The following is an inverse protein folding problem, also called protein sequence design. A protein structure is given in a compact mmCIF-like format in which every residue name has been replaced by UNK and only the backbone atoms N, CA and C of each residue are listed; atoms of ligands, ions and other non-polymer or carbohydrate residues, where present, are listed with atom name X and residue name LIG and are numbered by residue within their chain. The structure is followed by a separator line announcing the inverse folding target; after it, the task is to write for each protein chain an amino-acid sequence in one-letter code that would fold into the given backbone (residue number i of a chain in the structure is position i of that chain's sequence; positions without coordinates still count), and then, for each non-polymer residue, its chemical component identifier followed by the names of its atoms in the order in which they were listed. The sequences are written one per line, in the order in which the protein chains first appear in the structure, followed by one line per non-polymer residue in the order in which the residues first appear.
data_IF_814367896168
#
_entry.id   IF_814367896168
#
_cell.length_a   1.000
_cell.length_b   1.000
_cell.length_c   1.000
_cell.angle_alpha   90.00
_cell.angle_beta   90.00
_cell.angle_gamma   90.00
#
_symmetry.space_group_name_H-M   'P 1'
#
loop_
_entity.id
_entity.type
_entity.pdbx_description
1 polymer ?
#
# COMPACT_ATOMS: atom_id res chain seq x y z
N UNK A 1 -23.15 -6.58 -45.46
CA UNK A 1 -23.81 -7.90 -44.92
C UNK A 1 -23.42 -8.02 -43.46
N UNK A 2 -24.35 -7.45 -42.72
CA UNK A 2 -24.60 -7.41 -40.99
C UNK A 2 -23.33 -6.54 -40.28
N UNK A 3 -23.81 -5.19 -39.77
CA UNK A 3 -24.29 -4.79 -39.04
C UNK A 3 -24.88 -5.66 -37.76
N UNK A 4 -24.22 -4.98 -37.06
CA UNK A 4 -25.30 -4.74 -34.88
C UNK A 4 -23.78 -4.84 -34.25
N UNK A 5 -23.67 -3.38 -33.68
CA UNK A 5 -24.40 -2.65 -32.69
C UNK A 5 -24.12 -3.36 -30.98
N UNK A 6 -23.28 -2.57 -30.62
CA UNK A 6 -23.86 -2.10 -29.02
C UNK A 6 -22.84 -1.40 -28.48
N UNK A 7 -22.69 -0.31 -28.40
CA UNK A 7 -22.38 0.78 -26.91
C UNK A 7 -20.97 1.00 -26.18
N UNK A 8 -20.68 1.40 -26.11
CA UNK A 8 -19.49 2.42 -25.70
C UNK A 8 -20.13 2.94 -24.08
N UNK A 9 -19.46 2.83 -23.12
CA UNK A 9 -19.43 3.93 -22.24
C UNK A 9 -17.71 4.23 -21.97
N UNK A 10 -17.25 5.18 -22.00
CA UNK A 10 -16.39 5.65 -21.54
C UNK A 10 -16.77 7.15 -20.41
N UNK A 11 -16.54 6.45 -18.48
CA UNK A 11 -16.80 7.45 -18.04
C UNK A 11 -15.91 8.10 -17.79
N UNK A 12 -16.06 9.42 -18.14
CA UNK A 12 -15.34 10.74 -18.03
C UNK A 12 -15.73 11.38 -16.95
N UNK A 13 -15.19 11.29 -15.32
CA UNK A 13 -15.24 11.87 -14.14
C UNK A 13 -15.19 13.36 -14.74
N UNK A 14 -16.24 14.16 -15.12
CA UNK A 14 -16.54 15.66 -14.81
C UNK A 14 -16.85 15.87 -13.28
N UNK A 15 -15.92 16.26 -11.95
CA UNK A 15 -16.01 16.93 -11.07
C UNK A 15 -16.81 17.80 -11.75
N UNK A 16 -17.85 18.32 -11.77
CA UNK A 16 -19.30 19.70 -11.66
C UNK A 16 -18.71 20.09 -10.12
N UNK A 17 -18.25 20.77 -9.35
CA UNK A 17 -18.08 21.43 -8.26
C UNK A 17 -19.25 22.24 -8.57
N UNK A 18 -20.29 22.43 -8.18
CA UNK A 18 -21.71 23.73 -7.81
C UNK A 18 -22.31 23.07 -7.62
N UNK A 19 -23.04 22.25 -6.63
CA UNK A 19 -24.28 21.84 -5.98
C UNK A 19 -24.21 21.90 -4.66
N UNK A 20 -24.98 23.32 -3.78
CA UNK A 20 -24.49 23.75 -2.75
C UNK A 20 -25.97 22.44 -1.76
N UNK A 21 -25.28 22.16 -0.51
CA UNK A 21 -25.92 21.08 0.12
C UNK A 21 -27.27 21.35 0.42
N UNK A 22 -27.67 22.55 0.02
CA UNK A 22 -28.99 23.29 0.63
C UNK A 22 -30.39 22.93 -0.21
N UNK A 23 -30.43 22.62 -1.61
CA UNK A 23 -31.87 22.47 -2.26
C UNK A 23 -32.38 20.95 -2.00
N UNK A 24 -32.00 19.84 -1.66
CA UNK A 24 -32.64 18.74 -1.34
C UNK A 24 -33.17 18.83 -0.27
N UNK A 25 -33.24 19.83 0.72
CA UNK A 25 -33.63 19.50 2.56
C UNK A 25 -35.19 20.95 2.51
N UNK A 26 -34.67 21.46 1.12
CA UNK A 26 -36.14 22.69 0.67
C UNK A 26 -37.23 21.69 -0.12
N UNK A 27 -37.00 21.10 -0.60
CA UNK A 27 -37.99 20.34 -1.54
C UNK A 27 -38.91 19.16 -1.06
N UNK A 28 -38.07 18.54 0.20
CA UNK A 28 -38.68 17.81 0.81
C UNK A 28 -39.68 18.36 1.99
N UNK A 29 -39.53 19.72 2.53
CA UNK A 29 -40.32 20.23 3.33
C UNK A 29 -41.30 21.07 2.44
N UNK A 30 -41.80 21.23 1.31
CA UNK A 30 -42.06 21.75 0.36
C UNK A 30 -43.72 20.79 0.00
N UNK A 31 -43.36 19.82 -0.67
CA UNK A 31 -44.04 18.64 -0.42
C UNK A 31 -44.85 18.21 0.93
N UNK A 32 -44.31 18.09 2.34
CA UNK A 32 -45.27 18.20 3.18
C UNK A 32 -46.16 19.31 3.47
N UNK A 33 -46.09 20.11 2.72
CA UNK A 33 -47.00 21.61 3.24
C UNK A 33 -48.14 21.20 2.24
N UNK A 34 -47.85 21.17 1.17
CA UNK A 34 -49.05 20.80 0.36
C UNK A 34 -49.94 19.80 0.22
N UNK A 35 -50.17 18.94 1.35
CA UNK A 35 -51.03 17.88 1.99
C UNK A 35 -52.06 18.76 2.79
N UNK A 36 -52.02 20.09 3.29
CA UNK A 36 -52.95 20.35 3.91
C UNK A 36 -54.05 21.25 3.87
N UNK A 37 -53.62 21.53 2.24
CA UNK A 37 -55.13 22.38 1.87
C UNK A 37 -55.56 22.02 0.94
N UNK A 38 -56.31 20.85 1.26
CA UNK A 38 -57.79 20.50 0.72
C UNK A 38 -59.16 21.18 1.09
N UNK A 39 -59.78 22.44 0.17
CA UNK A 39 -61.29 22.50 1.24
C UNK A 39 -62.56 21.35 1.54
N UNK A 40 -62.35 21.48 2.78
CA UNK A 40 -63.53 20.76 3.75
C UNK A 40 -64.14 21.06 3.08
N UNK A 41 -65.21 20.35 2.26
CA UNK A 41 -67.05 20.56 2.61
C UNK A 41 -67.25 19.96 3.73
N UNK A 42 -68.01 20.94 4.47
CA UNK A 42 -68.54 20.89 6.04
C UNK A 42 -69.86 20.34 5.89
N UNK A 43 -69.96 19.23 5.60
CA UNK A 43 -71.35 18.35 6.30
C UNK A 43 -71.15 18.37 7.81
N UNK A 44 -72.30 18.68 8.23
CA UNK A 44 -72.24 18.97 9.83
C UNK A 44 -72.94 17.58 10.19
N UNK A 45 -71.79 16.85 10.56
CA UNK A 45 -72.12 15.92 11.18
C UNK A 45 -72.36 16.35 12.45
N UNK A 46 -73.14 15.58 13.52
CA UNK A 46 -73.09 15.75 14.75
C UNK A 46 -72.21 15.76 15.54
N UNK A 47 -71.49 16.69 16.07
CA UNK A 47 -70.53 16.95 17.27
C UNK A 47 -70.34 15.75 17.49
N UNK A 48 -69.21 14.51 17.68
CA UNK A 48 -69.25 13.58 18.80
C UNK A 48 -69.00 13.87 19.66
N UNK A 49 -69.77 13.41 20.72
CA UNK A 49 -69.37 13.31 22.53
C UNK A 49 -68.68 13.04 22.88
N UNK A 50 -67.39 14.02 22.76
CA UNK A 50 -66.19 13.26 23.01
C UNK A 50 -66.32 12.97 24.73
N UNK A 51 -66.73 12.24 25.11
CA UNK A 51 -66.17 12.18 26.58
C UNK A 51 -65.28 12.90 27.43
N UNK A 52 -65.88 14.18 28.17
CA UNK A 52 -64.94 14.98 29.23
C UNK A 52 -64.23 14.20 29.52
N UNK A 53 -62.97 13.88 29.35
CA UNK A 53 -61.67 13.33 30.04
C UNK A 53 -61.59 13.86 31.36
N UNK A 54 -61.29 13.30 32.61
CA UNK A 54 -61.51 13.75 33.99
C UNK A 54 -59.92 14.43 33.73
N UNK A 55 -59.61 15.71 34.46
CA UNK A 55 -58.73 15.90 34.57
C UNK A 55 -57.56 15.42 34.74
N UNK A 56 -57.44 14.07 35.65
CA UNK A 56 -56.28 13.01 35.58
C UNK A 56 -56.03 12.50 34.82
N UNK A 57 -57.18 12.15 33.74
CA UNK A 57 -56.72 11.47 32.24
C UNK A 57 -56.26 12.45 31.05
N UNK A 58 -56.30 13.63 31.37
CA UNK A 58 -55.46 14.59 30.88
C UNK A 58 -54.44 15.26 30.72
N UNK A 59 -54.19 15.00 32.15
CA UNK A 59 -52.41 15.06 32.34
C UNK A 59 -52.02 13.77 32.44
N UNK A 60 -52.66 12.55 32.53
CA UNK A 60 -51.61 11.19 31.82
C UNK A 60 -51.44 11.37 31.02
N UNK A 61 -52.26 12.07 29.77
CA UNK A 61 -52.04 11.61 28.23
C UNK A 61 -50.84 12.63 27.89
N UNK A 62 -51.06 13.76 28.68
CA UNK A 62 -49.84 14.76 28.71
C UNK A 62 -48.59 14.55 29.20
N UNK A 63 -48.00 14.12 30.08
CA UNK A 63 -47.29 12.80 30.56
C UNK A 63 -46.44 12.16 29.67
N UNK A 64 -47.68 11.48 29.25
CA UNK A 64 -47.41 10.35 28.36
C UNK A 64 -46.81 10.57 27.06
N UNK A 65 -47.25 12.26 26.68
CA UNK A 65 -47.20 12.44 24.94
C UNK A 65 -45.45 13.05 25.26
N UNK A 66 -45.36 13.63 26.79
CA UNK A 66 -43.74 14.30 26.94
C UNK A 66 -43.27 13.47 27.38
N UNK A 67 -43.65 12.09 27.80
CA UNK A 67 -42.20 10.93 27.66
C UNK A 67 -42.07 10.32 26.66
N UNK A 68 -42.64 10.28 25.64
CA UNK A 68 -42.56 9.72 23.94
C UNK A 68 -42.10 10.98 23.52
N UNK A 69 -42.44 12.11 23.40
CA UNK A 69 -41.45 13.30 22.86
C UNK A 69 -40.06 13.16 22.84
N UNK A 70 -39.92 12.86 24.64
CA UNK A 70 -37.95 12.88 25.24
C UNK A 70 -37.42 11.71 24.57
N UNK A 71 -38.44 10.67 24.76
CA UNK A 71 -37.95 9.08 23.60
C UNK A 71 -37.54 9.66 22.47
N UNK A 72 -38.10 9.99 21.50
CA UNK A 72 -38.10 10.35 20.37
C UNK A 72 -37.12 11.39 19.98
N UNK A 73 -36.58 12.44 21.07
CA UNK A 73 -35.83 13.62 20.98
C UNK A 73 -34.07 12.99 21.34
N UNK A 74 -34.55 11.83 22.45
CA UNK A 74 -32.95 11.11 22.69
C UNK A 74 -32.63 10.12 21.16
N UNK A 75 -33.94 9.46 20.70
CA UNK A 75 -33.45 8.42 19.69
C UNK A 75 -32.37 9.76 18.40
N UNK A 76 -33.23 10.43 18.34
CA UNK A 76 -32.89 11.38 17.01
C UNK A 76 -31.16 12.21 17.72
N UNK A 77 -30.87 12.06 18.36
CA UNK A 77 -29.75 12.76 19.01
C UNK A 77 -28.42 11.70 19.18
N UNK A 78 -29.21 10.27 19.52
CA UNK A 78 -27.91 9.04 19.25
C UNK A 78 -27.68 9.42 18.01
N UNK A 79 -28.93 8.77 17.46
CA UNK A 79 -28.22 8.93 15.72
C UNK A 79 -27.48 9.86 14.56
N UNK A 80 -27.62 11.15 15.62
CA UNK A 80 -27.33 12.31 14.92
C UNK A 80 -25.59 12.36 15.80
N UNK A 81 -25.56 11.64 16.98
CA UNK A 81 -23.77 11.50 17.55
C UNK A 81 -23.64 10.35 16.69
N UNK A 82 -24.02 9.02 16.54
CA UNK A 82 -23.63 7.82 16.02
C UNK A 82 -23.37 8.67 13.89
N UNK A 83 -24.34 8.93 13.42
CA UNK A 83 -23.57 9.62 12.09
C UNK A 83 -22.59 10.70 12.71
N UNK A 84 -22.42 11.42 13.54
CA UNK A 84 -20.79 11.93 13.55
C UNK A 84 -19.95 11.21 13.50
N UNK A 85 -19.97 10.49 14.64
CA UNK A 85 -19.05 9.55 15.12
C UNK A 85 -18.22 8.65 14.12
N UNK A 86 -19.29 8.24 12.51
CA UNK A 86 -19.42 7.30 11.74
C UNK A 86 -18.57 8.60 10.20
N UNK A 87 -18.58 9.41 10.25
CA UNK A 87 -17.73 10.39 9.47
C UNK A 87 -16.78 10.72 9.98
N UNK A 88 -16.88 10.98 10.75
CA UNK A 88 -15.24 11.47 11.70
C UNK A 88 -14.17 9.96 11.55
N UNK A 89 -14.71 8.88 11.36
CA UNK A 89 -13.43 7.50 11.22
C UNK A 89 -13.71 7.35 9.96
N UNK A 90 -14.37 7.83 9.13
CA UNK A 90 -14.48 7.53 7.67
C UNK A 90 -13.60 8.56 6.99
N UNK A 91 -13.14 9.62 7.72
CA UNK A 91 -12.81 10.98 7.19
C UNK A 91 -11.49 10.40 7.79
N UNK A 92 -11.32 10.23 8.82
CA UNK A 92 -9.85 9.53 9.29
C UNK A 92 -9.19 8.25 8.65
N UNK A 93 -10.17 7.67 8.23
CA UNK A 93 -9.69 6.00 7.11
C UNK A 93 -8.96 6.86 5.72
N UNK A 94 -9.66 7.90 5.42
CA UNK A 94 -9.56 8.55 4.28
C UNK A 94 -8.32 9.06 4.06
N UNK A 95 -8.39 10.02 5.53
CA UNK A 95 -6.72 10.80 5.51
C UNK A 95 -5.62 9.85 5.74
N UNK A 96 -5.42 8.28 6.38
CA UNK A 96 -4.98 7.26 5.98
C UNK A 96 -4.50 6.86 4.66
N UNK A 97 -5.42 6.80 3.97
CA UNK A 97 -5.20 6.36 2.42
C UNK A 97 -4.43 7.07 1.78
N UNK A 98 -4.81 8.23 1.99
CA UNK A 98 -4.10 9.14 1.39
C UNK A 98 -2.49 9.05 1.58
N UNK A 99 -2.19 9.70 3.12
CA UNK A 99 -0.67 9.70 3.36
C UNK A 99 -0.29 8.17 2.96
N UNK A 100 -0.96 6.97 2.91
CA UNK A 100 -0.52 5.45 2.56
C UNK A 100 0.27 5.78 0.81
N UNK A 101 -1.00 6.32 0.45
CA UNK A 101 -0.37 6.65 -1.31
C UNK A 101 0.42 7.56 -1.48
N UNK A 102 0.67 8.65 -0.92
CA UNK A 102 1.80 10.21 -1.11
C UNK A 102 3.29 8.88 -0.68
N UNK A 103 3.35 8.33 0.77
CA UNK A 103 3.99 7.48 0.81
C UNK A 103 4.73 6.44 -0.64
N UNK A 104 3.90 5.88 -1.08
CA UNK A 104 4.30 4.93 -2.18
C UNK A 104 5.01 5.39 -3.27
N UNK A 105 4.49 6.25 -3.37
CA UNK A 105 4.30 7.56 -4.77
C UNK A 105 6.14 7.60 -4.38
N UNK A 106 6.21 8.66 -2.85
CA UNK A 106 7.66 9.40 -2.76
C UNK A 106 8.79 8.01 -2.71
N UNK A 107 8.05 6.64 -2.06
CA UNK A 107 9.17 5.54 -2.35
C UNK A 107 9.61 5.05 -3.69
N UNK A 108 8.61 5.26 -4.34
CA UNK A 108 8.79 4.71 -5.95
C UNK A 108 9.74 5.68 -6.76
N UNK A 109 9.52 7.08 -6.22
CA UNK A 109 10.50 8.14 -7.01
C UNK A 109 12.00 7.90 -6.77
N UNK A 110 12.01 7.60 -5.21
CA UNK A 110 13.33 7.47 -4.54
C UNK A 110 14.46 6.10 -5.36
N UNK A 111 13.36 4.92 -5.18
CA UNK A 111 13.71 3.84 -6.42
C UNK A 111 13.77 4.29 -8.29
N UNK A 112 13.34 4.94 -8.11
CA UNK A 112 13.58 5.50 -9.84
C UNK A 112 15.00 6.01 -9.54
N UNK A 113 15.55 7.28 -9.10
CA UNK A 113 16.08 8.31 -8.50
C UNK A 113 17.76 7.16 -8.59
N UNK A 114 17.29 6.30 -7.50
CA UNK A 114 18.87 5.17 -7.07
C UNK A 114 19.16 4.44 -8.25
N UNK A 115 17.88 3.88 -9.18
CA UNK A 115 17.93 3.09 -10.31
C UNK A 115 18.68 3.44 -11.52
N UNK A 116 18.38 5.10 -11.55
CA UNK A 116 19.10 5.73 -12.83
C UNK A 116 20.36 6.41 -12.03
N UNK A 117 20.80 6.91 -10.71
CA UNK A 117 21.98 6.64 -10.23
C UNK A 117 22.90 5.58 -11.02
N UNK A 118 22.88 3.59 -10.65
CA UNK A 118 23.53 3.22 -10.66
C UNK A 118 23.37 2.70 -12.42
N UNK A 119 22.56 3.48 -12.88
CA UNK A 119 22.70 3.13 -14.70
C UNK A 119 24.05 3.95 -14.97
N UNK A 120 24.01 5.05 -14.35
CA UNK A 120 25.12 6.27 -14.68
C UNK A 120 26.51 5.35 -14.50
N UNK A 121 26.03 5.04 -12.82
CA UNK A 121 27.88 4.30 -11.92
C UNK A 121 27.91 3.28 -13.01
N UNK A 122 27.55 2.31 -13.88
CA UNK A 122 27.74 1.05 -14.37
C UNK A 122 28.01 1.53 -16.33
N UNK A 123 27.54 2.78 -16.66
CA UNK A 123 27.90 3.14 -18.06
C UNK A 123 29.41 3.51 -17.95
N UNK A 124 29.43 4.28 -17.08
CA UNK A 124 31.20 4.45 -16.61
C UNK A 124 32.14 3.09 -16.86
N UNK A 125 31.91 2.16 -16.19
CA UNK A 125 32.50 1.04 -16.34
C UNK A 125 33.43 0.11 -17.75
N UNK A 126 34.28 -0.21 -17.39
CA UNK A 126 34.75 -0.91 -18.72
C UNK A 126 34.31 -2.28 -18.56
N UNK A 127 33.62 -2.96 -17.55
CA UNK A 127 32.95 -4.14 -17.56
C UNK A 127 31.48 -4.27 -16.32
N UNK A 128 30.99 -5.42 -17.18
CA UNK A 128 29.70 -5.72 -16.67
C UNK A 128 29.50 -7.32 -15.63
N UNK A 129 28.99 -7.34 -15.11
CA UNK A 129 28.30 -8.59 -14.96
C UNK A 129 27.10 -9.08 -15.55
N UNK A 130 26.85 -10.00 -16.72
CA UNK A 130 25.77 -11.01 -17.03
C UNK A 130 26.04 -12.34 -16.63
N UNK A 131 24.21 -12.66 -17.08
CA UNK A 131 24.20 -13.81 -17.06
C UNK A 131 24.19 -14.67 -18.37
N UNK A 132 25.21 -15.71 -17.98
CA UNK A 132 25.30 -16.72 -19.46
C UNK A 132 24.11 -17.85 -19.57
N UNK A 133 24.53 -18.41 -20.96
CA UNK A 133 23.52 -19.06 -21.05
C UNK A 133 22.86 -20.28 -20.77
N UNK A 134 23.68 -20.63 -19.41
CA UNK A 134 23.47 -21.19 -18.21
C UNK A 134 22.87 -20.87 -17.21
N UNK A 135 22.47 -19.52 -17.10
CA UNK A 135 22.02 -18.47 -16.57
C UNK A 135 23.13 -18.25 -15.23
N UNK A 136 24.30 -18.87 -15.19
CA UNK A 136 25.42 -18.00 -14.13
C UNK A 136 25.59 -17.04 -14.26
N UNK A 137 26.07 -16.30 -13.18
CA UNK A 137 26.65 -14.69 -13.14
C UNK A 137 28.03 -14.52 -13.88
N UNK A 138 28.82 -14.09 -15.08
CA UNK A 138 29.92 -14.16 -15.16
C UNK A 138 30.22 -12.22 -15.46
N UNK A 139 31.67 -11.67 -15.49
CA UNK A 139 31.71 -10.99 -15.73
C UNK A 139 32.53 -10.86 -17.56
N UNK A 140 31.77 -9.67 -18.06
CA UNK A 140 31.94 -9.49 -19.36
C UNK A 140 33.02 -8.09 -19.69
N UNK A 141 33.79 -8.86 -20.34
CA UNK A 141 34.90 -7.96 -20.44
C UNK A 141 35.54 -7.44 -21.46
N UNK A 142 35.02 -5.88 -21.97
CA UNK A 142 35.12 -5.27 -23.27
C UNK A 142 36.42 -4.54 -23.68
N UNK A 143 37.63 -5.17 -23.76
CA UNK A 143 38.55 -4.74 -24.50
C UNK A 143 38.59 -4.10 -25.83
N UNK A 144 39.04 -2.46 -25.90
CA UNK A 144 38.70 -1.83 -27.50
C UNK A 144 39.42 -2.57 -28.71
N UNK A 145 38.59 -2.85 -29.54
CA UNK A 145 39.26 -3.23 -30.83
C UNK A 145 38.84 -4.72 -30.32
N UNK A 146 38.71 -5.67 -29.50
CA UNK A 146 38.31 -6.84 -29.29
C UNK A 146 36.52 -7.42 -29.28
N UNK A 147 36.40 -8.66 -29.58
CA UNK A 147 35.36 -8.77 -29.37
C UNK A 147 35.39 -9.12 -27.39
N UNK A 148 33.67 -8.87 -26.86
CA UNK A 148 33.87 -8.98 -25.40
C UNK A 148 33.84 -10.30 -25.27
N UNK A 149 34.28 -11.15 -24.00
CA UNK A 149 34.37 -12.35 -23.17
C UNK A 149 34.10 -12.52 -22.10
N UNK A 150 33.63 -13.73 -21.87
CA UNK A 150 33.31 -13.90 -20.51
C UNK A 150 34.30 -14.26 -20.11
N UNK A 151 34.54 -14.57 -18.44
CA UNK A 151 34.73 -14.54 -17.30
C UNK A 151 34.51 -16.20 -16.61
N UNK A 152 34.95 -16.99 -15.91
CA UNK A 152 34.53 -17.76 -15.32
C UNK A 152 33.42 -17.55 -14.76
N UNK A 153 32.29 -18.17 -14.27
CA UNK A 153 31.34 -17.86 -13.07
C UNK A 153 31.81 -17.36 -11.94
N UNK A 154 31.31 -16.02 -11.65
CA UNK A 154 31.28 -15.46 -10.33
C UNK A 154 30.81 -16.34 -9.04
N UNK A 155 29.98 -17.11 -9.57
CA UNK A 155 29.62 -17.74 -8.19
C UNK A 155 29.71 -19.41 -8.62
N UNK A 156 29.55 -20.62 -7.93
CA UNK A 156 28.91 -21.95 -7.88
C UNK A 156 27.45 -22.43 -7.99
N UNK A 157 26.66 -21.41 -8.52
CA UNK A 157 25.32 -21.67 -8.23
C UNK A 157 25.05 -21.24 -9.65
N UNK A 158 23.77 -21.82 -10.10
CA UNK A 158 22.86 -20.85 -11.45
C UNK A 158 21.88 -20.48 -11.05
N UNK A 159 20.65 -20.21 -12.16
CA UNK A 159 19.71 -19.32 -12.21
C UNK A 159 19.22 -18.30 -10.83
N UNK A 160 20.43 -17.26 -10.39
CA UNK A 160 20.09 -16.14 -9.51
C UNK A 160 18.94 -15.45 -9.57
N UNK A 161 17.87 -15.43 -8.59
CA UNK A 161 16.71 -14.73 -8.58
C UNK A 161 16.94 -13.52 -7.24
N UNK A 162 16.27 -12.59 -7.58
CA UNK A 162 16.62 -11.40 -6.93
C UNK A 162 15.44 -10.31 -6.53
N UNK A 163 14.64 -10.79 -5.68
CA UNK A 163 12.92 -10.24 -5.56
C UNK A 163 13.71 -9.09 -3.99
N UNK A 164 13.26 -7.90 -4.62
CA UNK A 164 13.34 -6.76 -4.14
C UNK A 164 11.68 -6.51 -3.05
N UNK A 165 11.48 -6.74 -1.63
CA UNK A 165 10.92 -6.36 -1.01
C UNK A 165 10.72 -5.05 -0.13
N UNK A 166 9.97 -4.43 -0.71
CA UNK A 166 9.67 -2.95 -0.07
C UNK A 166 8.50 -2.77 0.78
N UNK A 167 8.92 -1.99 1.85
CA UNK A 167 8.14 -1.62 2.80
C UNK A 167 7.27 -0.23 2.34
N UNK A 168 6.39 -0.17 2.58
CA UNK A 168 5.17 1.44 1.83
C UNK A 168 5.21 1.98 2.77
N UNK A 169 5.51 1.19 4.55
CA UNK A 169 5.43 2.42 5.57
C UNK A 169 6.97 3.16 6.42
N UNK A 170 8.23 2.93 5.28
CA UNK A 170 8.83 3.73 5.55
C UNK A 170 10.06 3.24 4.16
N UNK A 171 10.57 4.62 4.45
CA UNK A 171 11.53 4.93 3.47
C UNK A 171 12.86 4.04 3.53
N UNK A 172 13.77 3.82 2.55
CA UNK A 172 14.52 2.87 2.79
C UNK A 172 15.15 1.92 3.37
N UNK A 173 13.43 1.09 3.74
CA UNK A 173 13.94 0.21 4.07
C UNK A 173 13.01 -1.35 3.21
N UNK A 174 13.83 -1.66 2.43
CA UNK A 174 13.66 -2.97 1.49
C UNK A 174 14.96 -4.06 2.02
N UNK A 175 14.48 -5.28 1.47
CA UNK A 175 15.33 -6.48 1.48
C UNK A 175 15.62 -7.07 0.38
N UNK A 176 16.79 -7.13 -0.08
CA UNK A 176 16.96 -8.10 -1.47
C UNK A 176 16.74 -9.36 -1.01
N UNK A 177 16.34 -10.27 -1.50
CA UNK A 177 16.47 -11.37 -1.28
C UNK A 177 17.18 -12.28 -2.97
N UNK A 178 18.60 -12.85 -2.23
CA UNK A 178 19.00 -13.53 -3.15
C UNK A 178 19.00 -15.05 -2.69
N UNK A 179 17.96 -15.87 -3.97
CA UNK A 179 17.63 -17.16 -4.26
C UNK A 179 18.62 -18.01 -5.48
N UNK A 180 18.86 -19.28 -5.24
CA UNK A 180 19.54 -19.47 -6.87
C UNK A 180 19.19 -21.49 -6.56
N UNK A 181 19.81 -22.22 -7.93
CA UNK A 181 19.68 -23.36 -7.61
C UNK A 181 21.29 -23.97 -7.14
N UNK A 182 20.72 -24.78 -6.37
CA UNK A 182 22.30 -25.09 -5.46
C UNK A 182 22.71 -23.97 -4.27
N UNK A 183 22.29 -23.25 -3.54
CA UNK A 183 22.02 -22.36 -2.62
C UNK A 183 20.91 -23.05 -1.87
N UNK A 184 21.69 -23.46 -0.39
CA UNK A 184 20.37 -24.35 0.53
C UNK A 184 19.51 -22.66 1.45
N UNK A 185 20.00 -22.05 1.53
CA UNK A 185 18.88 -20.97 2.10
C UNK A 185 18.83 -19.74 1.31
N UNK A 186 18.20 -19.10 1.40
CA UNK A 186 18.15 -17.73 0.49
C UNK A 186 19.26 -16.76 1.25
N UNK A 187 20.01 -16.00 0.62
CA UNK A 187 20.70 -14.48 1.39
C UNK A 187 19.77 -13.21 1.09
N UNK A 188 19.62 -12.64 2.38
CA UNK A 188 18.77 -11.43 2.41
C UNK A 188 19.98 -10.45 2.65
N UNK A 189 19.79 -9.08 1.95
CA UNK A 189 20.40 -8.20 1.81
C UNK A 189 20.04 -6.92 2.06
N UNK A 190 20.17 -6.43 3.35
CA UNK A 190 20.08 -4.77 3.65
C UNK A 190 20.51 -3.62 2.53
N UNK A 191 19.71 -2.51 2.65
CA UNK A 191 20.34 -1.09 2.42
C UNK A 191 21.98 -1.13 2.65
N UNK A 192 22.15 -1.30 3.62
CA UNK A 192 23.08 -1.35 4.32
C UNK A 192 24.60 -1.95 4.07
N UNK A 193 24.11 -3.48 3.26
CA UNK A 193 25.04 -4.25 3.18
C UNK A 193 25.16 -3.87 1.52
N UNK A 194 24.58 -3.69 0.73
CA UNK A 194 24.43 -3.12 -0.33
C UNK A 194 25.37 -1.41 -0.71
N UNK A 195 25.45 -0.78 0.60
CA UNK A 195 25.74 0.48 0.43
C UNK A 195 28.12 0.33 0.19
N UNK A 196 28.83 -0.54 0.50
CA UNK A 196 29.95 -1.10 0.58
C UNK A 196 30.03 -2.36 -0.31
N UNK A 197 31.17 -2.52 -1.42
CA UNK A 197 31.60 -3.83 -1.73
C UNK A 197 32.10 -4.27 -0.36
N UNK A 198 32.93 -4.46 0.60
CA UNK A 198 32.99 -4.59 1.63
C UNK A 198 32.13 -5.47 2.81
N UNK A 199 31.21 -4.77 2.87
CA UNK A 199 30.16 -4.78 3.60
C UNK A 199 29.02 -6.24 2.81
N UNK A 200 28.78 -5.92 1.74
CA UNK A 200 28.00 -7.18 0.85
C UNK A 200 29.05 -8.33 0.55
N UNK A 201 30.45 -8.25 0.65
CA UNK A 201 31.63 -9.66 0.32
C UNK A 201 31.35 -10.01 1.65
N UNK A 202 31.25 -9.20 3.15
CA UNK A 202 31.24 -9.95 4.24
C UNK A 202 29.95 -10.66 4.97
N UNK A 203 28.75 -10.45 4.18
CA UNK A 203 28.15 -11.05 4.25
C UNK A 203 27.82 -12.43 3.14
N UNK A 204 28.34 -12.15 1.98
CA UNK A 204 28.20 -13.19 1.04
C UNK A 204 29.05 -14.52 1.39
N UNK A 205 30.22 -13.71 2.15
CA UNK A 205 31.21 -15.04 2.90
C UNK A 205 30.78 -15.57 4.19
N UNK A 206 30.14 -14.95 4.83
CA UNK A 206 29.06 -15.52 6.15
C UNK A 206 28.30 -16.45 5.66
N UNK A 207 27.83 -16.39 4.33
CA UNK A 207 26.32 -17.08 3.92
C UNK A 207 26.93 -18.37 3.17
N UNK A 208 28.46 -18.47 3.10
CA UNK A 208 28.92 -19.85 2.33
C UNK A 208 29.57 -19.58 1.24
N UNK A 209 29.26 -17.66 0.83
CA UNK A 209 28.99 -17.97 -0.76
C UNK A 209 30.36 -17.33 -0.85
N UNK A 210 31.12 -18.13 -1.68
CA UNK A 210 32.85 -17.36 -2.14
C UNK A 210 32.40 -16.39 -3.72
N UNK A 211 33.25 -15.66 -3.68
CA UNK A 211 33.30 -14.89 -5.32
C UNK A 211 34.72 -15.35 -5.80
N UNK A 212 34.58 -15.73 -7.07
CA UNK A 212 35.51 -16.16 -7.88
C UNK A 212 35.97 -14.85 -8.92
N UNK A 213 36.89 -14.00 -8.73
CA UNK A 213 37.63 -13.38 -8.89
C UNK A 213 38.71 -12.75 -8.68
N UNK A 214 39.88 -12.16 -9.49
CA UNK A 214 40.76 -12.17 -8.97
C UNK A 214 41.10 -10.96 -7.78
N UNK A 215 41.61 -10.76 -7.34
CA UNK A 215 42.14 -10.27 -6.11
C UNK A 215 42.54 -9.02 -6.32
N UNK A 216 42.53 -8.28 -7.67
CA UNK A 216 42.81 -7.27 -8.16
C UNK A 216 41.46 -6.14 -8.20
N UNK A 217 40.90 -7.18 -8.65
CA UNK A 217 39.67 -6.68 -9.41
C UNK A 217 38.03 -7.27 -8.50
N UNK A 218 38.26 -7.92 -7.22
CA UNK A 218 37.37 -8.08 -6.26
C UNK A 218 36.08 -7.03 -6.34
N UNK A 219 36.70 -6.07 -5.66
CA UNK A 219 36.26 -4.77 -5.09
C UNK A 219 35.33 -4.48 -6.37
N UNK A 220 35.75 -4.33 -7.63
CA UNK A 220 35.39 -3.89 -8.74
C UNK A 220 33.67 -4.56 -9.53
N UNK A 221 34.21 -5.74 -9.72
CA UNK A 221 33.49 -7.23 -9.28
C UNK A 221 32.19 -7.05 -8.48
N UNK A 222 32.40 -6.93 -7.33
CA UNK A 222 31.46 -6.63 -6.33
C UNK A 222 30.54 -5.47 -6.32
N UNK A 223 31.42 -4.01 -6.85
CA UNK A 223 30.45 -3.17 -7.29
C UNK A 223 29.58 -3.45 -8.28
N UNK A 224 30.27 -3.84 -9.41
CA UNK A 224 29.20 -4.15 -10.44
C UNK A 224 28.13 -5.54 -10.47
N UNK A 225 28.64 -6.13 -9.11
CA UNK A 225 27.15 -7.19 -9.00
C UNK A 225 26.20 -6.32 -8.04
N UNK A 226 26.51 -5.53 -7.31
CA UNK A 226 25.02 -5.00 -6.81
C UNK A 226 24.66 -4.10 -7.64
N UNK A 227 24.86 -3.05 -8.33
CA UNK A 227 24.42 -2.64 -9.23
C UNK A 227 23.75 -3.49 -10.45
N UNK A 228 23.93 -4.69 -10.76
CA UNK A 228 23.35 -5.87 -11.16
C UNK A 228 22.17 -6.45 -10.89
N UNK A 229 22.43 -6.30 -9.46
CA UNK A 229 21.31 -6.74 -8.27
C UNK A 229 20.49 -5.89 -8.24
N UNK A 230 20.36 -4.32 -8.05
CA UNK A 230 19.95 -3.06 -7.93
C UNK A 230 18.95 -3.59 -9.09
N UNK A 231 19.46 -3.61 -10.20
CA UNK A 231 18.94 -3.31 -11.60
C UNK A 231 18.03 -4.59 -11.90
N UNK A 232 18.34 -5.82 -11.40
CA UNK A 232 17.74 -6.59 -12.04
C UNK A 232 16.80 -7.31 -10.62
N UNK A 233 17.02 -6.52 -9.82
CA UNK A 233 15.69 -7.28 -8.52
C UNK A 233 14.52 -6.94 -9.26
N UNK A 234 13.16 -8.20 -8.89
CA UNK A 234 12.18 -7.89 -8.89
C UNK A 234 11.34 -7.16 -8.01
N UNK A 235 10.47 -6.24 -8.28
CA UNK A 235 10.00 -5.55 -6.96
C UNK A 235 8.69 -6.06 -6.18
N UNK A 236 8.85 -6.55 -5.36
CA UNK A 236 7.20 -7.37 -4.60
C UNK A 236 6.74 -6.51 -3.40
N UNK A 237 5.76 -5.80 -3.32
CA UNK A 237 4.99 -5.09 -2.20
C UNK A 237 4.29 -5.78 -1.31
N UNK A 238 5.46 -5.66 -0.02
CA UNK A 238 3.99 -6.39 1.18
C UNK A 238 3.40 -6.05 1.70
N UNK A 239 1.92 -6.31 1.80
CA UNK A 239 1.13 -5.76 2.43
C UNK A 239 1.18 -4.83 3.86
N UNK A 240 0.76 -3.78 4.18
CA UNK A 240 1.00 -3.42 5.44
C UNK A 240 0.67 -3.95 6.13
N UNK A 241 -0.80 -4.33 6.67
CA UNK A 241 -0.66 -5.12 7.54
C UNK A 241 -0.14 -6.63 7.72
N UNK A 242 0.98 -7.25 7.31
CA UNK A 242 1.61 -8.34 7.32
C UNK A 242 3.26 -7.67 7.11
N UNK A 243 3.16 -6.37 7.91
CA UNK A 243 4.48 -5.79 7.88
C UNK A 243 5.80 -6.35 7.96
N UNK A 244 6.64 -5.41 7.78
CA UNK A 244 7.79 -4.90 8.55
C UNK A 244 8.14 -4.82 10.26
N UNK A 245 8.42 -5.55 11.14
CA UNK A 245 8.78 -5.23 12.39
C UNK A 245 10.07 -5.65 12.50
N UNK A 246 10.84 -4.20 12.41
CA UNK A 246 12.18 -4.60 13.25
C UNK A 246 11.81 -4.67 14.91
N UNK A 247 12.02 -5.90 15.59
CA UNK A 247 12.09 -6.00 16.58
C UNK A 247 13.15 -6.17 17.37
N UNK A 248 13.92 -5.45 18.00
CA UNK A 248 15.11 -5.13 18.60
C UNK A 248 15.74 -5.80 17.65
N UNK A 249 16.76 -6.31 17.48
CA UNK A 249 17.85 -6.82 16.35
C UNK A 249 17.48 -8.01 15.40
N UNK A 250 16.34 -7.87 15.52
CA UNK A 250 15.58 -9.36 14.33
C UNK A 250 14.50 -8.57 13.31
N UNK A 251 14.71 -8.79 12.02
CA UNK A 251 13.86 -9.16 11.06
C UNK A 251 12.55 -9.76 11.32
N UNK A 252 11.45 -9.79 11.57
CA UNK A 252 10.23 -10.30 11.19
C UNK A 252 9.49 -10.12 9.99
N UNK A 253 9.87 -11.44 8.93
CA UNK A 253 8.90 -10.97 7.61
C UNK A 253 7.49 -11.89 8.12
N UNK A 254 6.43 -11.30 7.86
CA UNK A 254 5.29 -11.95 8.05
C UNK A 254 4.61 -12.14 6.22
N UNK A 255 4.77 -13.39 6.05
CA UNK A 255 3.92 -13.32 4.50
C UNK A 255 2.40 -13.64 4.93
N UNK A 256 1.62 -13.73 3.92
CA UNK A 256 0.44 -14.09 3.27
C UNK A 256 0.12 -15.32 4.42
N UNK A 257 0.72 -16.41 4.18
CA UNK A 257 1.18 -17.24 4.64
C UNK A 257 1.50 -17.75 6.16
N UNK A 258 1.72 -16.83 6.84
CA UNK A 258 2.36 -16.62 8.15
C UNK A 258 3.65 -17.05 8.56
N UNK A 259 4.68 -17.48 7.41
CA UNK A 259 5.75 -17.76 7.21
C UNK A 259 7.17 -16.72 7.81
N UNK A 260 7.47 -17.02 8.99
CA UNK A 260 7.91 -16.06 9.47
C UNK A 260 9.52 -16.04 9.24
N UNK A 261 10.12 -15.16 8.42
CA UNK A 261 11.45 -15.69 7.83
C UNK A 261 12.41 -14.78 9.23
N UNK A 262 12.93 -15.36 10.09
CA UNK A 262 13.71 -14.84 10.81
C UNK A 262 14.90 -13.90 10.39
N UNK A 263 15.42 -13.56 10.25
CA UNK A 263 16.78 -12.84 10.12
C UNK A 263 17.63 -12.01 11.28
N UNK A 264 18.35 -12.82 11.59
CA UNK A 264 18.69 -11.94 12.75
C UNK A 264 19.98 -11.12 11.90
N UNK A 265 20.20 -9.44 12.79
CA UNK A 265 20.99 -8.96 12.27
C UNK A 265 22.41 -8.93 13.50
N UNK A 266 23.30 -9.60 13.08
CA UNK A 266 24.48 -9.77 14.10
C UNK A 266 25.29 -8.45 13.93
N UNK A 267 25.21 -7.41 15.53
CA UNK A 267 26.02 -6.56 14.98
C UNK A 267 25.92 -5.84 16.44
N UNK A 268 24.63 -5.60 16.99
CA UNK A 268 24.51 -5.08 18.12
C UNK A 268 25.44 -5.61 19.73
N UNK A 269 26.41 -4.86 19.57
CA UNK A 269 27.56 -5.27 20.92
C UNK A 269 26.90 -4.46 22.05
N UNK A 270 26.23 -5.40 23.04
CA UNK A 270 26.10 -4.99 24.73
C UNK A 270 26.25 -3.57 24.89
#
# INVERSE_FOLDING_TARGET
MAEANKQKVEMCCVIDTNEEPGGVIEQNLKKSISFYNQPYHAYAAPSPVYPYLSVEQQTQLQIHQEMVNMQTEAQIMQRLVDSYLKKEQDLHRHQLSIKTEELKQKNRLQLLEARQAYKRQTEEMTSAVICDSAHRLCREISIPNQKPYLSKPIFDFSDPKFVRFVSVGAAGNYVIELSAVGLKTPVLFLDDDLDSPKKMKRKLVKSGIFIRAPRRSIDETICQLIAFIIRNAEDREIPWTTGWNIVREHFVFVTDKSETLIGKQEGAKK
#
